data_IF_842531960169
#
_entry.id   IF_842531960169
#
_cell.length_a   1.000
_cell.length_b   1.000
_cell.length_c   1.000
_cell.angle_alpha   90.00
_cell.angle_beta   90.00
_cell.angle_gamma   90.00
#
_symmetry.space_group_name_H-M   'P 1'
#
loop_
_entity.id
_entity.type
_entity.pdbx_description
1 polymer ?
#
# COMPACT_ATOMS: atom_id res chain seq x y z
N UNK A 1 18.62 12.71 17.44
CA UNK A 1 18.85 11.55 16.16
C UNK A 1 17.80 10.62 17.32
N UNK A 2 17.84 10.37 19.16
CA UNK A 2 17.58 9.63 19.43
C UNK A 2 15.59 9.53 19.21
N UNK A 3 15.11 10.74 19.44
CA UNK A 3 13.40 11.37 19.22
C UNK A 3 13.11 10.83 17.61
N UNK A 4 14.03 11.24 16.68
CA UNK A 4 13.42 11.07 15.38
C UNK A 4 13.65 9.47 15.33
N UNK A 5 14.06 8.26 15.81
CA UNK A 5 14.11 7.14 15.61
C UNK A 5 12.38 6.66 16.49
N UNK A 6 12.67 6.90 17.16
CA UNK A 6 11.73 7.19 18.54
C UNK A 6 10.36 7.09 17.98
N UNK A 7 9.98 8.67 16.77
CA UNK A 7 8.76 9.07 16.30
C UNK A 7 8.71 7.50 15.30
N UNK A 8 9.66 7.84 14.55
CA UNK A 8 9.93 6.40 13.34
C UNK A 8 9.08 5.29 13.91
N UNK A 9 9.35 4.44 14.78
CA UNK A 9 9.14 3.24 15.60
C UNK A 9 7.59 3.80 15.73
N UNK A 10 7.17 4.58 16.48
CA UNK A 10 5.93 4.79 16.93
C UNK A 10 5.05 4.73 15.51
N UNK A 11 5.27 5.57 14.37
CA UNK A 11 4.54 5.37 13.34
C UNK A 11 4.51 4.27 12.71
N UNK A 12 5.47 3.41 12.92
CA UNK A 12 5.44 2.31 12.44
C UNK A 12 4.58 1.18 13.31
N UNK A 13 4.79 1.30 14.33
CA UNK A 13 3.45 0.69 15.43
C UNK A 13 2.45 1.00 15.18
N UNK A 14 1.96 2.22 14.91
CA UNK A 14 0.18 2.85 14.99
C UNK A 14 0.09 2.10 14.05
N UNK A 15 0.28 2.47 12.61
CA UNK A 15 0.54 1.71 10.87
C UNK A 15 0.48 0.21 11.06
N UNK A 16 1.34 -0.77 12.06
CA UNK A 16 1.20 -1.93 12.12
C UNK A 16 0.00 -2.22 12.92
N UNK A 17 -0.66 -1.95 14.16
CA UNK A 17 -2.06 -2.24 14.81
C UNK A 17 -3.26 -1.79 13.60
N UNK A 18 -3.20 -0.52 12.71
CA UNK A 18 -4.47 -0.72 11.60
C UNK A 18 -4.54 -1.45 10.46
N UNK A 19 -3.10 -2.32 10.23
CA UNK A 19 -3.00 -2.98 9.00
C UNK A 19 -3.60 -4.33 9.83
N UNK A 20 -3.09 -4.95 11.40
CA UNK A 20 -3.41 -5.56 11.93
C UNK A 20 -5.01 -5.93 11.94
N UNK A 21 -5.69 -4.86 12.27
CA UNK A 21 -6.84 -4.79 12.67
C UNK A 21 -7.99 -4.95 10.73
N UNK A 22 -7.10 -4.43 10.46
CA UNK A 22 -7.38 -4.49 9.12
C UNK A 22 -7.50 -5.92 8.46
N UNK A 23 -6.43 -6.62 8.56
CA UNK A 23 -6.20 -7.90 8.29
C UNK A 23 -7.39 -9.10 8.88
N UNK A 24 -7.69 -8.94 9.99
CA UNK A 24 -8.56 -9.47 11.05
C UNK A 24 -9.68 -9.18 10.27
N UNK A 25 -10.37 -8.14 10.34
CA UNK A 25 -11.62 -7.53 10.16
C UNK A 25 -11.85 -8.11 8.70
N UNK A 26 -11.09 -7.84 7.46
CA UNK A 26 -11.10 -8.29 5.94
C UNK A 26 -10.44 -9.51 5.68
N UNK A 27 -10.43 -10.55 6.15
CA UNK A 27 -9.73 -11.56 6.27
C UNK A 27 -10.71 -12.86 4.97
N UNK A 28 -11.74 -12.40 5.22
CA UNK A 28 -12.38 -13.07 3.70
C UNK A 28 -12.13 -11.91 2.76
N UNK A 29 -12.36 -10.89 2.75
CA UNK A 29 -12.58 -9.96 1.96
C UNK A 29 -10.85 -10.24 0.96
N UNK A 30 -10.10 -10.14 1.54
CA UNK A 30 -8.47 -10.40 0.94
C UNK A 30 -8.12 -11.81 0.39
N UNK A 31 -8.69 -11.83 -0.57
CA UNK A 31 -8.30 -13.27 -1.64
C UNK A 31 -6.68 -13.29 -1.97
N UNK A 32 -5.92 -13.68 -1.21
CA UNK A 32 -4.72 -14.37 -0.65
C UNK A 32 -4.04 -15.76 -0.35
N UNK A 33 -3.46 -16.49 -0.67
CA UNK A 33 -3.33 -17.69 0.99
C UNK A 33 -3.06 -16.76 2.09
N UNK A 34 -3.47 -17.48 3.75
CA UNK A 34 -2.95 -17.07 4.76
C UNK A 34 -1.88 -16.11 4.85
N UNK A 35 -0.13 -17.47 4.35
CA UNK A 35 0.77 -16.37 4.74
C UNK A 35 1.45 -15.26 4.31
N UNK A 36 0.42 -14.95 2.72
CA UNK A 36 0.58 -13.80 2.80
C UNK A 36 -0.09 -12.61 2.87
N UNK A 37 -1.21 -13.02 3.90
CA UNK A 37 -1.50 -12.00 4.54
C UNK A 37 -0.69 -11.44 5.65
N UNK A 38 -0.29 -12.46 6.07
CA UNK A 38 0.32 -12.26 7.98
C UNK A 38 1.86 -11.56 7.51
N UNK A 39 2.62 -12.25 5.80
CA UNK A 39 4.02 -11.38 5.68
C UNK A 39 3.60 -9.85 5.11
N UNK A 40 2.31 -9.41 4.57
CA UNK A 40 2.23 -8.05 3.85
C UNK A 40 2.00 -7.46 4.81
N UNK A 41 1.07 -8.17 6.00
CA UNK A 41 0.86 -7.12 7.21
C UNK A 41 2.65 -6.32 7.61
N UNK A 42 3.41 -7.04 8.03
CA UNK A 42 4.28 -6.89 8.30
C UNK A 42 4.96 -5.72 7.15
N UNK A 43 5.12 -5.71 6.06
CA UNK A 43 5.47 -5.22 4.69
C UNK A 43 4.44 -4.02 4.60
N UNK A 44 3.43 -3.79 5.22
CA UNK A 44 2.69 -2.76 5.27
C UNK A 44 2.49 -1.84 5.49
N UNK A 45 3.28 -0.84 6.99
CA UNK A 45 3.93 0.03 7.64
C UNK A 45 4.89 0.81 6.36
N UNK A 46 5.92 -0.20 5.57
CA UNK A 46 7.19 0.07 5.14
C UNK A 46 6.42 0.98 4.18
N UNK A 47 5.69 -0.07 3.15
CA UNK A 47 4.77 0.49 1.79
C UNK A 47 4.18 1.91 1.99
N UNK A 48 3.53 2.21 3.35
CA UNK A 48 2.72 3.81 3.97
C UNK A 48 3.62 3.98 3.50
N UNK A 49 5.41 4.02 3.91
CA UNK A 49 6.30 5.23 4.23
C UNK A 49 6.50 5.28 3.11
N UNK A 50 7.04 4.88 1.79
CA UNK A 50 7.00 5.28 0.31
C UNK A 50 5.96 6.50 -0.06
N UNK A 51 4.77 6.88 0.39
CA UNK A 51 3.48 7.54 0.16
C UNK A 51 4.46 9.07 0.82
N UNK A 52 5.30 8.88 1.51
CA UNK A 52 6.10 10.33 1.87
C UNK A 52 6.80 10.72 0.46
N UNK A 53 7.83 10.07 -0.39
CA UNK A 53 8.71 10.79 -1.35
C UNK A 53 7.91 11.03 -2.47
N UNK A 54 6.98 9.73 -2.57
CA UNK A 54 5.65 9.69 -3.82
C UNK A 54 4.71 11.02 -3.74
N UNK A 55 4.43 11.58 -2.85
CA UNK A 55 3.88 12.84 -2.14
C UNK A 55 3.99 14.42 -2.45
N UNK A 56 5.94 13.85 -1.98
CA UNK A 56 6.28 15.24 -2.18
C UNK A 56 6.89 15.12 -3.89
N UNK A 57 7.09 14.23 -4.28
CA UNK A 57 7.25 14.08 -6.27
C UNK A 57 6.42 14.61 -6.40
N UNK A 58 4.53 14.14 -6.27
CA UNK A 58 3.99 14.97 -6.54
C UNK A 58 3.26 15.84 -7.19
N UNK A 59 3.79 16.72 -5.59
CA UNK A 59 3.35 18.11 -5.12
C UNK A 59 4.14 19.11 -6.06
N UNK A 60 5.51 18.85 -6.66
CA UNK A 60 6.44 19.80 -7.97
C UNK A 60 5.72 18.93 -9.32
N UNK A 61 5.49 17.64 -9.14
CA UNK A 61 5.14 17.12 -10.57
C UNK A 61 4.08 18.25 -11.84
N UNK A 62 4.37 18.12 -12.61
CA UNK A 62 3.34 18.86 -13.33
C UNK A 62 2.44 17.81 -13.99
N UNK A 63 1.18 17.74 -13.09
CA UNK A 63 0.50 16.75 -13.61
C UNK A 63 -0.48 17.37 -14.88
N UNK A 64 -0.43 16.62 -16.06
CA UNK A 64 -0.73 16.48 -17.65
C UNK A 64 -1.25 15.36 -17.29
N UNK A 65 -2.77 15.54 -18.00
CA UNK A 65 -3.40 14.02 -18.48
C UNK A 65 -2.70 13.34 -19.53
N UNK A 66 -1.87 12.46 -19.51
CA UNK A 66 -1.27 11.60 -20.17
C UNK A 66 -2.13 10.28 -20.95
N UNK A 67 -2.47 10.31 -22.29
CA UNK A 67 -3.27 8.91 -22.97
C UNK A 67 -2.62 7.93 -22.33
N UNK A 68 -3.22 6.99 -21.43
CA UNK A 68 -3.38 5.67 -21.41
C UNK A 68 -3.27 4.89 -23.03
N UNK A 69 -2.43 4.34 -23.45
CA UNK A 69 -2.33 3.17 -24.59
C UNK A 69 -2.99 2.13 -24.25
N UNK A 70 -4.15 1.90 -24.21
CA UNK A 70 -5.08 0.19 -24.23
C UNK A 70 -4.51 -0.06 -25.86
N UNK A 71 -3.27 -0.83 -25.38
CA UNK A 71 -2.98 -2.22 -26.66
C UNK A 71 -3.64 -3.32 -25.99
N UNK A 72 -4.83 -3.72 -25.36
CA UNK A 72 -5.34 -4.96 -25.64
C UNK A 72 -6.65 -4.37 -24.93
N UNK A 73 -7.45 -4.90 -25.70
CA UNK A 73 -9.09 -4.76 -25.65
C UNK A 73 -9.34 -6.65 -25.22
N UNK A 74 -10.08 -7.03 -24.08
CA UNK A 74 -10.17 -8.09 -23.84
C UNK A 74 -12.11 -8.13 -23.63
N UNK A 75 -12.41 -8.66 -23.88
CA UNK A 75 -13.90 -9.28 -23.51
C UNK A 75 -14.15 -10.07 -22.50
N UNK A 76 -15.31 -10.10 -21.57
CA UNK A 76 -15.81 -10.54 -20.59
C UNK A 76 -15.28 -11.72 -20.48
N UNK A 77 -15.53 -12.16 -21.64
CA UNK A 77 -15.49 -13.67 -21.78
C UNK A 77 -14.23 -14.45 -21.59
N UNK A 78 -12.88 -13.53 -21.70
CA UNK A 78 -11.71 -14.08 -21.70
C UNK A 78 -10.80 -13.77 -20.74
N UNK A 79 -11.53 -13.00 -19.46
CA UNK A 79 -10.77 -12.64 -17.96
C UNK A 79 -11.37 -13.96 -17.48
N UNK A 80 -13.27 -14.77 -17.20
CA UNK A 80 -13.45 -15.81 -16.59
C UNK A 80 -12.59 -16.88 -16.68
#
# INVERSE_FOLDING_TARGET
VLNLTASLFNYYMTLFVVGVLTTITEWKAIKCPAYKKILYMFTFPLFLFTYIPISLAALFQKVEWKPIEHRVAKTLDEVR
#
